data_IF_410788953560
#
_entry.id   IF_410788953560
#
_cell.length_a   1.000
_cell.length_b   1.000
_cell.length_c   1.000
_cell.angle_alpha   90.00
_cell.angle_beta   90.00
_cell.angle_gamma   90.00
#
_symmetry.space_group_name_H-M   'P 1'
#
loop_
_entity.id
_entity.type
_entity.pdbx_description
1 polymer ?
#
# COMPACT_ATOMS: atom_id res chain seq x y z
N UNK A 1 -15.92 12.14 32.54
CA UNK A 1 -14.32 12.40 31.82
C UNK A 1 -14.84 12.04 30.41
N UNK A 2 -15.81 12.75 29.65
CA UNK A 2 -15.64 12.00 28.07
C UNK A 2 -15.01 12.55 27.23
N UNK A 3 -13.08 12.48 27.14
CA UNK A 3 -12.49 12.80 25.76
C UNK A 3 -13.12 12.18 24.72
N UNK A 4 -14.65 12.09 24.35
CA UNK A 4 -14.71 11.70 22.81
C UNK A 4 -13.22 12.49 22.09
N UNK A 5 -12.56 11.65 21.51
CA UNK A 5 -11.91 12.50 20.61
C UNK A 5 -12.38 12.56 19.43
N UNK A 6 -13.05 14.04 19.16
CA UNK A 6 -13.42 14.40 17.97
C UNK A 6 -12.51 14.14 16.51
N UNK A 7 -13.22 12.68 16.00
CA UNK A 7 -12.59 12.25 14.83
C UNK A 7 -13.20 13.46 13.84
N UNK A 8 -12.31 14.50 13.21
CA UNK A 8 -12.23 15.53 12.27
C UNK A 8 -12.80 15.09 11.34
N UNK A 9 -14.50 15.57 11.01
CA UNK A 9 -15.13 15.18 9.76
C UNK A 9 -14.53 15.98 8.48
N UNK A 10 -14.56 17.28 8.91
CA UNK A 10 -13.60 17.73 7.49
C UNK A 10 -11.78 18.27 7.91
N UNK A 11 -10.98 18.63 7.15
CA UNK A 11 -10.10 19.12 6.84
C UNK A 11 -10.08 20.05 6.42
N UNK A 12 -9.84 21.83 6.69
CA UNK A 12 -9.03 22.60 5.31
C UNK A 12 -7.75 22.30 5.44
N UNK A 13 -7.47 22.44 3.82
CA UNK A 13 -5.81 22.58 3.31
C UNK A 13 -5.31 23.49 2.77
N UNK A 14 -4.81 24.40 3.14
CA UNK A 14 -4.42 25.46 2.20
C UNK A 14 -2.68 25.20 1.35
N UNK A 15 -2.74 24.55 0.11
CA UNK A 15 -1.61 24.04 -0.65
C UNK A 15 -1.05 25.32 -1.75
N UNK A 16 -0.10 26.03 -1.06
CA UNK A 16 1.15 27.09 -1.69
C UNK A 16 1.61 26.31 -3.34
N UNK A 17 1.25 26.28 -4.36
CA UNK A 17 1.56 25.73 -5.89
C UNK A 17 1.70 27.05 -6.98
N UNK A 18 2.71 26.91 -7.50
CA UNK A 18 2.78 27.93 -8.19
C UNK A 18 2.31 29.37 -8.50
N UNK A 19 2.75 30.29 -7.55
CA UNK A 19 2.43 31.13 -6.79
C UNK A 19 1.06 31.55 -6.38
N UNK A 20 0.41 30.41 -6.04
CA UNK A 20 -1.36 30.59 -5.72
C UNK A 20 -1.21 29.38 -4.73
N UNK A 21 -2.28 30.36 -3.81
CA UNK A 21 -2.83 29.59 -2.45
C UNK A 21 -3.98 29.18 -3.18
N UNK A 22 -4.36 28.16 -2.87
CA UNK A 22 -5.52 27.45 -3.27
C UNK A 22 -6.11 26.56 -2.14
N UNK A 23 -7.33 26.52 -1.67
CA UNK A 23 -7.97 25.99 -0.41
C UNK A 23 -8.97 24.85 -0.87
N UNK A 24 -8.43 23.75 -0.57
CA UNK A 24 -9.18 22.28 -0.44
C UNK A 24 -9.71 22.31 1.01
N UNK A 25 -10.79 21.51 0.54
CA UNK A 25 -11.38 20.68 1.60
C UNK A 25 -11.39 19.07 1.89
N UNK A 26 -10.90 18.37 2.97
CA UNK A 26 -11.02 16.86 2.98
C UNK A 26 -12.15 16.77 4.22
N UNK A 27 -12.76 15.82 3.46
CA UNK A 27 -14.47 15.23 3.94
C UNK A 27 -14.30 13.80 4.41
N UNK A 28 -14.78 13.36 5.49
CA UNK A 28 -14.60 12.03 6.15
C UNK A 28 -15.44 10.86 5.17
N UNK A 29 -15.15 10.06 4.31
CA UNK A 29 -15.92 9.24 4.06
C UNK A 29 -17.00 8.83 4.25
N UNK A 30 -18.28 8.66 3.98
CA UNK A 30 -19.89 8.53 4.31
C UNK A 30 -19.30 6.70 4.38
N UNK A 31 -20.35 5.70 4.52
CA UNK A 31 -20.21 4.34 4.24
C UNK A 31 -20.50 4.11 3.17
N UNK A 32 -21.52 4.80 2.52
CA UNK A 32 -22.00 4.43 1.11
C UNK A 32 -20.57 4.71 -0.13
N UNK A 33 -19.69 6.11 0.36
CA UNK A 33 -18.45 6.20 -0.48
C UNK A 33 -17.29 5.91 -0.31
N UNK A 34 -17.51 4.66 0.78
CA UNK A 34 -16.22 3.78 1.13
C UNK A 34 -16.51 2.79 -0.04
N UNK A 35 -17.83 2.41 -0.22
CA UNK A 35 -17.99 1.34 -1.14
C UNK A 35 -18.08 1.66 -2.30
N UNK A 36 -18.67 2.41 -2.92
CA UNK A 36 -17.89 3.47 -4.22
C UNK A 36 -16.59 3.30 -4.10
N UNK A 37 -15.91 4.03 -3.62
CA UNK A 37 -14.13 4.05 -3.13
C UNK A 37 -13.10 2.90 -3.35
N UNK A 38 -14.05 1.84 -3.02
CA UNK A 38 -13.25 0.33 -3.51
C UNK A 38 -14.20 -0.14 -4.45
N UNK A 39 -14.73 0.07 -5.08
CA UNK A 39 -15.53 -0.56 -6.16
C UNK A 39 -14.55 -0.16 -7.45
N UNK A 40 -14.07 0.88 -7.38
CA UNK A 40 -13.37 1.93 -8.43
C UNK A 40 -12.03 1.51 -8.06
N UNK A 41 -11.22 1.67 -7.01
CA UNK A 41 -10.29 1.00 -6.67
C UNK A 41 -9.76 -0.36 -7.31
N UNK A 42 -11.13 -1.33 -7.28
CA UNK A 42 -10.75 -2.47 -7.45
C UNK A 42 -11.00 -2.60 -9.40
N UNK A 43 -11.44 -1.54 -9.67
CA UNK A 43 -11.71 -1.34 -11.21
C UNK A 43 -9.70 -1.09 -11.69
N UNK A 44 -9.40 -0.25 -10.83
CA UNK A 44 -8.10 0.51 -11.98
C UNK A 44 -7.16 -0.98 -10.89
N UNK A 45 -7.10 -1.51 -9.87
CA UNK A 45 -6.32 -2.61 -9.56
C UNK A 45 -5.92 -3.87 -10.51
N UNK A 46 -7.80 -4.25 -11.32
CA UNK A 46 -7.88 -5.06 -11.88
C UNK A 46 -7.23 -4.90 -13.80
N UNK A 47 -7.38 -3.50 -13.75
CA UNK A 47 -6.25 -3.27 -15.15
C UNK A 47 -5.10 -3.52 -14.74
N UNK A 48 -4.14 -2.63 -13.54
CA UNK A 48 -2.76 -2.69 -13.67
C UNK A 48 -2.75 -4.21 -13.24
N UNK A 49 -3.13 -4.89 -12.73
CA UNK A 49 -2.80 -6.83 -12.80
C UNK A 49 -2.60 -7.27 -14.10
N UNK A 50 -3.25 -6.61 -15.06
CA UNK A 50 -3.75 -7.16 -16.32
C UNK A 50 -2.03 -6.80 -17.10
N UNK A 51 -1.75 -5.42 -16.75
CA UNK A 51 -0.24 -4.60 -17.05
C UNK A 51 0.96 -6.13 -16.65
N UNK A 52 0.94 -5.94 -15.25
CA UNK A 52 1.85 -6.45 -14.07
C UNK A 52 1.92 -8.12 -14.80
N UNK A 53 0.57 -8.77 -15.39
CA UNK A 53 1.07 -10.08 -15.43
C UNK A 53 2.08 -10.90 -17.15
N UNK A 54 1.97 -9.11 -17.42
CA UNK A 54 3.07 -9.67 -18.65
C UNK A 54 4.41 -9.19 -18.22
N UNK A 55 4.77 -8.64 -17.05
CA UNK A 55 6.26 -8.28 -16.28
C UNK A 55 6.32 -9.06 -15.94
N UNK A 56 5.58 -10.37 -15.15
CA UNK A 56 6.15 -11.69 -14.77
C UNK A 56 7.14 -12.20 -15.80
N UNK A 57 7.09 -12.07 -16.87
CA UNK A 57 8.06 -13.04 -17.67
C UNK A 57 9.61 -12.51 -17.68
N UNK A 58 9.61 -10.94 -17.82
CA UNK A 58 10.74 -10.24 -17.05
C UNK A 58 11.14 -10.26 -16.09
N UNK A 59 10.44 -10.04 -15.16
CA UNK A 59 10.99 -10.30 -13.65
C UNK A 59 11.48 -11.85 -13.38
N UNK A 60 11.09 -12.76 -14.18
CA UNK A 60 11.46 -14.07 -14.17
C UNK A 60 13.36 -13.98 -15.22
N UNK A 61 13.00 -13.77 -15.86
CA UNK A 61 14.62 -13.46 -16.76
C UNK A 61 15.60 -13.08 -16.09
N UNK A 62 15.33 -11.52 -15.26
CA UNK A 62 15.94 -11.00 -14.64
C UNK A 62 16.72 -12.14 -13.04
N UNK A 63 15.93 -12.89 -12.60
CA UNK A 63 15.84 -13.48 -11.53
C UNK A 63 17.14 -14.57 -12.27
N UNK A 64 16.78 -14.99 -13.49
CA UNK A 64 17.24 -15.76 -14.11
C UNK A 64 18.31 -15.67 -14.44
N UNK A 65 19.21 -14.64 -14.62
CA UNK A 65 20.69 -14.17 -14.66
C UNK A 65 21.20 -14.04 -12.93
N UNK A 66 20.75 -14.26 -12.26
CA UNK A 66 21.33 -13.60 -10.69
C UNK A 66 22.12 -15.39 -9.82
N UNK A 67 22.91 -15.19 -9.35
CA UNK A 67 23.52 -16.01 -8.54
C UNK A 67 22.56 -16.36 -7.72
N UNK A 68 22.32 -18.33 -7.31
CA UNK A 68 21.93 -18.87 -6.69
C UNK A 68 22.06 -18.38 -5.01
N UNK A 69 23.13 -17.48 -4.45
CA UNK A 69 23.42 -17.29 -3.05
C UNK A 69 22.37 -15.78 -3.14
N UNK A 70 22.45 -15.30 -4.24
CA UNK A 70 20.99 -14.10 -4.54
C UNK A 70 19.77 -13.95 -4.05
N UNK A 71 19.41 -15.08 -4.82
CA UNK A 71 18.24 -16.01 -5.22
C UNK A 71 17.75 -15.90 -3.61
N UNK A 72 18.48 -16.58 -2.90
CA UNK A 72 18.11 -17.17 -1.71
C UNK A 72 17.91 -16.25 -0.77
N UNK A 73 19.08 -15.00 -0.77
CA UNK A 73 19.08 -13.62 0.17
C UNK A 73 17.75 -13.28 -0.37
N UNK A 74 17.58 -12.92 -1.57
CA UNK A 74 16.28 -11.86 -1.67
C UNK A 74 15.21 -12.95 -1.31
N UNK A 75 14.75 -13.79 -1.36
CA UNK A 75 13.60 -14.93 -1.17
C UNK A 75 13.72 -14.48 0.63
N UNK A 76 14.80 -14.61 1.38
CA UNK A 76 14.51 -14.50 2.70
C UNK A 76 14.19 -13.15 3.56
N UNK A 77 14.78 -12.34 2.53
CA UNK A 77 14.34 -10.67 2.63
C UNK A 77 12.98 -10.19 2.38
N UNK A 78 12.64 -11.04 1.67
CA UNK A 78 11.33 -10.61 0.78
C UNK A 78 10.34 -11.25 1.94
N UNK A 79 10.43 -12.31 2.32
CA UNK A 79 9.54 -13.59 4.11
C UNK A 79 9.85 -12.46 4.57
N UNK A 80 11.07 -11.86 4.85
CA UNK A 80 11.00 -10.96 6.65
C UNK A 80 10.31 -10.18 6.21
N UNK A 81 10.11 -9.55 5.37
CA UNK A 81 9.43 -7.94 5.03
C UNK A 81 8.08 -7.75 5.00
N UNK A 82 7.63 -9.24 4.69
CA UNK A 82 6.19 -9.54 4.92
C UNK A 82 5.61 -10.00 6.39
N UNK A 83 6.88 -10.49 7.27
CA UNK A 83 6.31 -11.40 8.09
C UNK A 83 6.27 -10.02 9.57
N UNK A 84 7.51 -8.65 8.87
CA UNK A 84 7.56 -7.48 9.81
C UNK A 84 6.21 -6.89 9.25
N UNK A 85 5.47 -6.92 8.17
CA UNK A 85 4.17 -6.24 7.62
C UNK A 85 3.29 -6.73 8.46
N UNK A 86 3.45 -7.92 8.88
CA UNK A 86 2.05 -8.81 9.33
C UNK A 86 1.99 -8.49 10.80
N UNK A 87 3.07 -8.55 11.54
CA UNK A 87 3.67 -8.28 12.73
C UNK A 87 2.96 -6.90 13.31
N UNK A 88 3.63 -5.73 12.09
CA UNK A 88 2.97 -4.45 12.81
C UNK A 88 1.50 -4.26 12.82
N UNK A 89 0.95 -4.75 11.91
CA UNK A 89 -0.90 -5.02 11.97
C UNK A 89 -0.94 -5.64 13.17
N UNK A 90 -0.60 -6.80 14.07
CA UNK A 90 -0.99 -7.34 15.15
C UNK A 90 -0.50 -6.64 16.53
N UNK A 91 0.61 -6.03 16.54
CA UNK A 91 1.04 -5.39 17.47
C UNK A 91 0.56 -4.27 17.95
N UNK A 92 -0.78 -4.07 18.90
CA UNK A 92 -0.99 -2.67 19.28
C UNK A 92 -0.92 -3.54 21.13
N UNK A 93 0.06 -3.08 21.12
CA UNK A 93 0.30 -2.60 22.79
C UNK A 93 1.91 -3.69 23.48
N UNK A 94 2.40 -2.85 24.15
CA UNK A 94 3.33 -3.03 24.91
C UNK A 94 4.70 -3.67 23.83
N UNK A 95 5.56 -2.75 23.67
CA UNK A 95 6.59 -3.15 22.19
C UNK A 95 7.81 -3.78 22.32
N UNK A 96 8.22 -3.60 23.62
CA UNK A 96 10.04 -3.99 23.49
C UNK A 96 9.70 -5.01 23.73
N UNK A 97 9.50 -5.79 24.88
CA UNK A 97 9.92 -7.41 25.22
C UNK A 97 9.13 -8.19 23.74
N UNK A 98 8.16 -7.87 23.79
CA UNK A 98 7.79 -8.28 21.91
C UNK A 98 8.62 -8.33 21.52
N UNK A 99 8.91 -7.25 20.51
CA UNK A 99 9.89 -7.16 19.32
C UNK A 99 11.18 -8.13 20.07
N UNK A 100 11.98 -8.08 21.06
CA UNK A 100 13.29 -9.04 21.03
C UNK A 100 12.97 -10.51 21.24
N UNK A 101 11.80 -10.75 21.82
CA UNK A 101 11.17 -12.07 21.50
C UNK A 101 10.86 -12.60 19.96
N UNK A 102 10.48 -11.58 19.39
CA UNK A 102 10.09 -11.71 17.98
C UNK A 102 11.43 -11.85 17.12
N UNK A 103 12.26 -11.01 17.25
CA UNK A 103 13.28 -10.97 16.46
C UNK A 103 14.36 -12.10 16.74
N UNK A 104 14.31 -12.86 17.71
CA UNK A 104 15.31 -13.92 17.96
C UNK A 104 14.36 -15.12 17.09
N UNK A 105 13.04 -15.42 17.69
CA UNK A 105 12.39 -16.17 17.14
C UNK A 105 12.09 -16.14 14.93
N UNK A 106 12.51 -15.51 14.34
CA UNK A 106 12.80 -14.63 13.11
C UNK A 106 13.62 -15.06 12.99
N UNK A 107 14.60 -14.57 13.26
CA UNK A 107 16.53 -14.89 13.39
C UNK A 107 16.34 -17.03 12.69
N UNK A 108 15.71 -17.34 13.78
CA UNK A 108 15.62 -19.04 13.85
C UNK A 108 15.18 -19.64 12.84
N UNK A 109 14.24 -18.91 12.23
CA UNK A 109 13.11 -19.82 11.81
C UNK A 109 14.21 -19.09 9.95
N UNK A 110 14.42 -17.92 10.21
CA UNK A 110 15.40 -17.60 8.31
C UNK A 110 16.65 -18.55 8.43
N UNK A 111 17.41 -19.12 9.47
CA UNK A 111 18.54 -20.09 9.63
C UNK A 111 18.00 -21.27 8.82
N UNK A 112 16.86 -21.84 9.53
CA UNK A 112 15.43 -23.23 9.39
C UNK A 112 15.38 -22.37 7.67
N UNK A 113 15.77 -21.75 6.98
CA UNK A 113 14.35 -21.76 5.81
C UNK A 113 15.72 -21.37 4.85
N UNK A 114 16.90 -20.88 5.19
CA UNK A 114 17.81 -20.89 4.68
C UNK A 114 18.69 -22.22 4.13
N UNK A 115 18.26 -23.23 5.13
CA UNK A 115 18.39 -24.40 4.95
C UNK A 115 17.67 -25.07 3.59
N UNK A 116 16.60 -24.84 4.24
CA UNK A 116 15.91 -25.61 3.17
C UNK A 116 15.58 -24.93 1.33
N UNK A 117 15.77 -23.71 1.67
CA UNK A 117 16.16 -22.92 0.74
C UNK A 117 17.30 -23.47 -0.37
N UNK A 118 18.21 -23.52 0.45
CA UNK A 118 19.37 -24.24 -0.54
C UNK A 118 19.78 -25.63 -0.95
N UNK A 119 18.27 -26.31 -0.94
CA UNK A 119 18.12 -27.84 -1.37
C UNK A 119 17.17 -27.00 -2.92
N UNK A 120 16.59 -26.56 -2.88
CA UNK A 120 15.78 -25.81 -4.15
C UNK A 120 16.52 -25.78 -5.00
N UNK A 121 16.06 -26.30 -6.42
CA UNK A 121 17.00 -25.81 -7.55
C UNK A 121 17.14 -24.27 -8.24
N UNK A 122 17.96 -23.89 -9.19
CA UNK A 122 17.52 -22.71 -9.29
C UNK A 122 16.35 -22.00 -9.94
N UNK A 123 15.69 -22.87 -10.50
CA UNK A 123 14.48 -22.71 -10.94
C UNK A 123 13.19 -22.86 -10.05
N UNK A 124 12.99 -23.05 -9.29
CA UNK A 124 12.31 -23.43 -8.57
C UNK A 124 12.62 -21.76 -7.52
N UNK A 125 13.90 -21.53 -7.38
CA UNK A 125 14.58 -20.55 -6.46
C UNK A 125 13.82 -19.17 -7.25
N UNK A 126 13.90 -18.85 -9.12
CA UNK A 126 13.98 -17.99 -9.13
C UNK A 126 12.06 -17.84 -9.20
N UNK A 127 11.25 -18.94 -8.96
CA UNK A 127 10.30 -18.90 -9.36
C UNK A 127 9.33 -18.36 -8.60
N UNK A 128 9.71 -19.36 -7.03
CA UNK A 128 9.96 -18.52 -5.66
C UNK A 128 10.42 -16.26 -5.53
N UNK A 129 11.12 -16.41 -6.00
CA UNK A 129 11.21 -14.90 -5.86
C UNK A 129 10.82 -14.08 -6.72
N UNK A 130 10.30 -14.34 -8.00
CA UNK A 130 9.17 -13.71 -8.55
C UNK A 130 7.86 -13.42 -8.44
N UNK A 131 7.17 -14.77 -7.58
CA UNK A 131 5.81 -14.51 -6.61
C UNK A 131 6.22 -13.77 -5.83
N UNK A 132 6.90 -13.82 -5.05
CA UNK A 132 7.54 -12.72 -4.06
C UNK A 132 7.68 -11.18 -4.68
N UNK A 133 7.96 -10.81 -5.76
CA UNK A 133 8.17 -9.66 -6.33
C UNK A 133 6.62 -9.35 -7.07
N UNK A 134 6.22 -10.20 -7.57
CA UNK A 134 5.01 -10.00 -8.00
C UNK A 134 3.57 -9.73 -6.98
N UNK A 135 3.96 -10.38 -6.19
CA UNK A 135 3.29 -10.33 -4.64
C UNK A 135 3.26 -8.27 -4.39
N UNK A 136 4.26 -7.97 -4.38
CA UNK A 136 5.28 -6.87 -3.71
C UNK A 136 4.34 -5.52 -4.77
N UNK A 137 4.80 -5.96 -6.06
CA UNK A 137 3.99 -4.97 -6.85
C UNK A 137 2.43 -4.92 -7.11
N UNK A 138 1.80 -6.00 -6.65
CA UNK A 138 0.26 -6.05 -6.69
C UNK A 138 -0.40 -5.65 -5.43
N UNK A 139 0.33 -5.61 -4.23
CA UNK A 139 0.16 -4.90 -3.47
C UNK A 139 -0.14 -3.44 -2.99
N UNK A 140 1.33 -2.74 -3.55
CA UNK A 140 1.31 -1.68 -4.31
C UNK A 140 0.43 -0.85 -4.85
N UNK A 141 0.31 -1.86 -6.28
CA UNK A 141 -0.45 -0.96 -6.75
C UNK A 141 -2.18 -1.50 -6.75
N UNK A 142 -2.17 -2.15 -5.34
CA UNK A 142 -3.75 -1.83 -4.41
C UNK A 142 -3.90 -0.81 -3.54
N UNK A 143 -2.44 -0.27 -3.08
CA UNK A 143 -2.35 0.81 -2.12
C UNK A 143 -2.58 2.17 -2.68
N UNK A 144 -2.15 2.34 -3.80
CA UNK A 144 -2.13 3.43 -4.81
C UNK A 144 -3.62 3.42 -5.33
N UNK A 145 -3.90 2.65 -5.78
CA UNK A 145 -5.80 2.62 -6.46
C UNK A 145 -6.34 2.79 -5.56
N UNK A 146 -6.22 2.08 -4.12
CA UNK A 146 -6.68 2.91 -2.80
C UNK A 146 -6.87 4.40 -2.55
N UNK A 147 -5.24 4.55 -2.88
CA UNK A 147 -5.28 5.73 -2.05
C UNK A 147 -5.37 6.81 -3.56
N UNK A 148 -5.84 6.57 -4.44
CA UNK A 148 -6.65 7.37 -5.85
C UNK A 148 -7.30 7.91 -5.85
N UNK A 149 -8.42 6.62 -5.27
CA UNK A 149 -10.03 6.55 -5.36
C UNK A 149 -10.57 7.18 -4.32
N UNK A 150 -9.58 7.40 -3.09
CA UNK A 150 -9.90 7.56 -1.81
C UNK A 150 -9.78 9.24 -2.21
N UNK A 151 -8.53 9.96 -2.19
CA UNK A 151 -8.20 11.39 -2.73
C UNK A 151 -9.54 11.37 -3.54
N UNK A 152 -10.09 11.66 -4.48
CA UNK A 152 -11.18 11.80 -5.81
C UNK A 152 -12.10 11.74 -4.57
N UNK A 153 -12.68 11.12 -3.84
CA UNK A 153 -14.13 11.00 -2.99
C UNK A 153 -14.21 12.30 -1.56
N UNK A 154 -12.95 12.43 -0.87
CA UNK A 154 -12.53 13.02 0.15
C UNK A 154 -12.18 14.44 -0.26
N UNK A 155 -11.72 15.11 -1.49
CA UNK A 155 -11.16 16.05 -2.20
C UNK A 155 -12.35 17.09 -2.39
N UNK A 156 -12.51 18.12 -1.82
CA UNK A 156 -13.63 19.13 -2.10
C UNK A 156 -13.00 20.50 -2.42
N UNK A 157 -13.83 21.27 -3.15
CA UNK A 157 -13.47 22.91 -3.33
C UNK A 157 -13.71 23.33 -2.12
N UNK A 158 -13.26 25.09 -2.06
CA UNK A 158 -13.53 25.68 -0.41
C UNK A 158 -15.47 25.66 -0.27
N UNK A 159 -16.28 25.38 -2.00
CA UNK A 159 -17.55 25.52 -1.51
C UNK A 159 -18.05 23.99 -0.57
N UNK A 160 -17.06 23.30 -0.71
CA UNK A 160 -17.62 21.62 -0.27
C UNK A 160 -18.04 20.81 -1.06
N UNK A 161 -18.18 21.45 -2.74
CA UNK A 161 -18.42 20.55 -3.58
C UNK A 161 -17.10 19.32 -3.96
N UNK A 162 -17.55 18.13 -4.45
CA UNK A 162 -16.49 17.50 -5.32
C UNK A 162 -15.88 17.77 -6.37
N UNK A 163 -14.31 17.82 -6.26
CA UNK A 163 -13.62 18.60 -7.31
C UNK A 163 -13.81 17.38 -8.89
N UNK A 164 -13.73 16.08 -8.38
CA UNK A 164 -13.54 15.01 -9.43
C UNK A 164 -14.45 14.24 -9.64
N UNK A 165 -14.82 14.03 -10.48
CA UNK A 165 -16.12 12.55 -10.46
C UNK A 165 -15.09 11.25 -10.49
N UNK A 166 -14.18 11.57 -11.03
CA UNK A 166 -13.00 9.75 -11.16
C UNK A 166 -11.94 9.85 -11.75
N UNK A 167 -10.91 9.06 -10.79
CA UNK A 167 -9.34 9.26 -10.24
C UNK A 167 -8.75 9.75 -11.96
N UNK A 168 -9.15 9.14 -13.18
CA UNK A 168 -9.00 9.66 -14.50
C UNK A 168 -8.70 11.06 -14.81
N UNK A 169 -10.09 12.07 -14.36
CA UNK A 169 -10.20 12.94 -14.67
C UNK A 169 -9.10 13.92 -13.60
N UNK A 170 -8.88 13.17 -12.35
CA UNK A 170 -7.96 13.92 -11.41
C UNK A 170 -6.33 14.24 -11.80
N UNK A 171 -6.21 12.82 -12.19
CA UNK A 171 -5.36 12.38 -12.91
C UNK A 171 -4.69 13.11 -14.31
N UNK A 172 -5.84 13.18 -15.00
CA UNK A 172 -5.66 14.31 -15.97
C UNK A 172 -5.36 15.99 -15.68
N UNK A 173 -6.20 16.03 -14.82
CA UNK A 173 -5.73 17.76 -14.31
C UNK A 173 -5.09 18.40 -13.14
N UNK A 174 -4.64 17.39 -12.59
CA UNK A 174 -3.84 17.96 -11.08
C UNK A 174 -2.51 17.76 -12.05
N UNK A 175 -1.53 18.76 -11.66
CA UNK A 175 -0.55 18.27 -11.53
C UNK A 175 0.51 17.56 -10.94
N UNK A 176 1.31 16.68 -11.42
CA UNK A 176 2.19 15.47 -10.47
C UNK A 176 2.31 16.16 -9.01
N UNK A 177 3.28 17.48 -8.80
CA UNK A 177 3.97 17.52 -7.63
C UNK A 177 2.55 18.14 -6.53
N UNK A 178 1.83 18.38 -7.43
CA UNK A 178 0.07 18.90 -6.66
C UNK A 178 -0.36 17.63 -5.91
N UNK A 179 -0.50 16.82 -6.71
CA UNK A 179 -1.24 15.25 -6.26
C UNK A 179 0.04 14.96 -5.69
N UNK A 180 0.89 15.05 -5.24
CA UNK A 180 1.95 14.43 -4.14
C UNK A 180 1.52 15.24 -2.83
N UNK A 181 1.40 16.46 -2.75
CA UNK A 181 1.27 16.82 -1.45
C UNK A 181 -0.41 16.88 -1.20
N UNK A 182 -1.12 16.23 -2.21
CA UNK A 182 -2.34 15.65 -1.62
C UNK A 182 -2.08 14.64 -1.12
N UNK A 183 -1.42 13.71 -1.71
CA UNK A 183 -1.57 12.56 -0.73
C UNK A 183 -0.95 12.28 0.06
N UNK A 184 0.28 13.22 0.68
CA UNK A 184 0.94 13.67 1.97
C UNK A 184 -0.17 13.99 2.62
N UNK A 185 -0.90 14.89 2.52
CA UNK A 185 -2.04 15.19 3.49
C UNK A 185 -3.43 14.52 3.66
N UNK A 186 -3.55 13.75 3.00
CA UNK A 186 -4.40 12.54 2.60
C UNK A 186 -4.45 11.98 3.68
N UNK A 187 -2.56 10.91 3.60
CA UNK A 187 -2.23 9.81 4.55
C UNK A 187 -1.98 10.63 6.31
N UNK A 188 -2.15 11.96 6.00
CA UNK A 188 -1.96 12.65 7.49
C UNK A 188 -3.69 12.48 7.77
N UNK A 189 -4.69 13.21 7.24
CA UNK A 189 -6.00 12.69 7.37
C UNK A 189 -6.43 11.83 7.79
N UNK A 190 -5.92 10.78 7.34
CA UNK A 190 -6.74 8.94 7.72
C UNK A 190 -5.79 8.51 8.90
N UNK A 191 -4.74 9.11 9.11
CA UNK A 191 -4.04 8.36 10.64
C UNK A 191 -4.92 9.11 11.47
N UNK A 192 -5.39 10.37 11.21
CA UNK A 192 -5.93 11.18 12.49
C UNK A 192 -7.66 10.90 12.78
N UNK A 193 -7.82 9.96 11.58
CA UNK A 193 -9.18 10.40 11.69
C UNK A 193 -9.84 8.40 11.87
N UNK A 194 -8.86 7.88 12.74
CA UNK A 194 -8.59 6.56 12.26
C UNK A 194 -9.41 5.49 11.73
N UNK A 195 -9.11 6.01 10.46
CA UNK A 195 -9.66 5.46 9.30
C UNK A 195 -7.81 4.50 8.57
N UNK A 196 -7.17 4.41 9.01
CA UNK A 196 -5.96 3.42 8.85
C UNK A 196 -6.13 2.18 8.39
N UNK A 197 -7.36 1.52 8.77
CA UNK A 197 -7.90 0.24 8.53
C UNK A 197 -7.95 0.35 6.88
N UNK A 198 -7.93 1.65 6.29
CA UNK A 198 -8.50 1.34 4.78
C UNK A 198 -7.33 0.84 3.93
N UNK A 199 -6.61 0.29 3.98
CA UNK A 199 -5.31 -0.55 3.76
C UNK A 199 -5.03 -1.72 4.03
N UNK A 200 -6.13 -2.94 3.75
CA UNK A 200 -6.23 -4.43 3.61
C UNK A 200 -6.87 -4.92 3.14
N UNK A 201 -6.51 -5.65 2.16
CA UNK A 201 -5.71 -5.73 1.61
C UNK A 201 -6.39 -6.79 -0.05
N UNK A 202 -5.79 -7.00 -0.78
CA UNK A 202 -5.88 -7.36 -2.27
C UNK A 202 -5.78 -8.72 -1.97
N UNK A 203 -7.38 -9.48 -2.65
CA UNK A 203 -7.42 -10.57 -2.18
C UNK A 203 -6.47 -11.47 -2.52
N UNK A 204 -5.89 -12.08 -1.10
CA UNK A 204 -5.66 -14.15 -1.84
C UNK A 204 -6.05 -14.36 -2.52
N UNK A 205 -5.23 -14.70 -3.76
CA UNK A 205 -6.12 -15.77 -4.62
C UNK A 205 -6.21 -17.28 -3.97
N UNK A 206 -7.53 -17.52 -3.44
CA UNK A 206 -7.44 -18.56 -3.31
C UNK A 206 -7.32 -19.71 -4.76
N UNK A 207 -6.12 -20.37 -4.66
CA UNK A 207 -6.27 -21.17 -5.68
C UNK A 207 -7.27 -22.14 -5.46
#
# INVERSE_FOLDING_TARGET
>A
MANNTLYARERVLEIHFQDTTREYVFIALSARDKEMMLAEAQKIHAGVVKDLSTVLDTIKSVCQMQDREILVEGILQGEQDVFAAKAALTLTGDEQDCREKMTAKTEKLLQERRKELSQLDKEQLVTKLAGLEMDRRMQAAWACAVLDATLVRVLHDAGRQPLFSSVEKMKATVPADLLEKLYESLLTFLSESGDAQVFLKPHTFKK
#
